data_IF_375817705446
#
_entry.id   IF_375817705446
#
_cell.length_a   1.000
_cell.length_b   1.000
_cell.length_c   1.000
_cell.angle_alpha   90.00
_cell.angle_beta   90.00
_cell.angle_gamma   90.00
#
_symmetry.space_group_name_H-M   'P 1'
#
loop_
_entity.id
_entity.type
_entity.pdbx_description
1 polymer ?
#
# COMPACT_ATOMS: atom_id res chain seq x y z
N UNK A 1 7.56 -8.92 0.05
CA UNK A 1 8.92 -8.14 0.49
C UNK A 1 9.51 -8.82 -0.51
N UNK A 2 10.84 -7.71 -1.09
CA UNK A 2 12.12 -7.33 -1.90
C UNK A 2 13.17 -8.24 -0.87
N UNK A 3 14.07 -9.14 -1.72
CA UNK A 3 15.24 -9.45 -1.12
C UNK A 3 16.21 -8.07 -0.86
N UNK A 4 16.10 -7.75 0.22
CA UNK A 4 16.64 -6.05 1.02
C UNK A 4 18.20 -6.74 0.73
N UNK A 5 18.32 -7.21 1.03
CA UNK A 5 20.07 -8.25 1.72
C UNK A 5 20.67 -8.12 -0.12
N UNK A 6 20.36 -8.80 -0.65
CA UNK A 6 20.64 -9.11 -2.41
C UNK A 6 21.09 -7.77 -3.30
N UNK A 7 19.83 -6.85 -3.00
CA UNK A 7 20.14 -5.37 -3.26
C UNK A 7 20.84 -4.73 -2.71
N UNK A 8 21.44 -5.09 -1.01
CA UNK A 8 22.30 -3.95 -0.58
C UNK A 8 23.59 -4.43 -1.10
N UNK A 9 23.81 -5.53 -1.52
CA UNK A 9 25.26 -6.34 -1.88
C UNK A 9 25.52 -5.63 -3.02
N UNK A 10 24.65 -5.37 -4.26
CA UNK A 10 24.52 -4.88 -4.81
C UNK A 10 24.56 -3.38 -5.44
N UNK A 11 24.06 -2.59 -4.76
CA UNK A 11 24.45 -1.34 -4.19
C UNK A 11 25.67 -0.96 -3.56
N UNK A 12 26.43 -1.46 -2.64
CA UNK A 12 27.58 -1.53 -1.84
C UNK A 12 28.82 -2.19 -2.51
N UNK A 13 28.67 -3.16 -3.49
CA UNK A 13 29.67 -3.16 -4.35
C UNK A 13 30.18 -2.09 -5.38
N UNK A 14 29.00 -1.02 -5.56
CA UNK A 14 29.24 0.17 -6.17
C UNK A 14 29.31 1.82 -5.43
N UNK A 15 29.62 1.32 -3.99
CA UNK A 15 29.84 2.22 -2.69
C UNK A 15 28.37 2.95 -3.06
N UNK A 16 27.37 2.74 -3.26
CA UNK A 16 25.92 3.27 -3.25
C UNK A 16 25.69 2.72 -1.98
N UNK A 17 24.72 4.13 -1.10
CA UNK A 17 24.09 3.69 -0.13
C UNK A 17 22.69 2.82 -0.64
N UNK A 18 21.71 1.91 0.24
CA UNK A 18 20.77 1.80 0.27
C UNK A 18 19.83 2.21 0.77
N UNK A 19 18.35 2.97 0.79
CA UNK A 19 17.45 3.19 1.14
C UNK A 19 16.36 2.87 1.16
N UNK A 20 15.53 2.08 2.05
CA UNK A 20 14.79 1.57 2.06
C UNK A 20 13.36 2.34 3.01
N UNK A 21 12.08 2.26 2.06
CA UNK A 21 10.91 3.05 2.11
C UNK A 21 10.47 1.43 3.13
N UNK A 22 10.11 1.65 4.13
CA UNK A 22 9.98 0.27 5.03
C UNK A 22 8.13 1.26 6.05
N UNK A 23 7.46 1.43 5.64
CA UNK A 23 6.46 2.39 6.05
C UNK A 23 5.33 1.80 6.94
N UNK A 24 5.26 0.41 6.51
CA UNK A 24 4.57 -0.98 6.83
C UNK A 24 5.51 -1.83 7.30
N UNK A 25 6.48 -1.61 7.99
CA UNK A 25 7.51 -3.11 8.88
C UNK A 25 7.79 -2.28 10.35
N UNK A 26 7.51 -1.30 11.01
CA UNK A 26 7.76 -1.06 12.09
C UNK A 26 7.54 -2.12 13.30
N UNK A 27 6.94 -3.29 12.97
CA UNK A 27 6.98 -4.75 13.99
C UNK A 27 8.19 -5.74 13.79
N UNK A 28 8.65 -5.59 12.49
CA UNK A 28 9.71 -6.66 12.11
C UNK A 28 10.63 -6.84 12.46
N UNK A 29 11.44 -5.81 13.24
CA UNK A 29 12.36 -6.47 13.97
C UNK A 29 12.39 -7.03 15.21
N UNK A 30 10.91 -7.52 15.43
CA UNK A 30 10.30 -7.83 16.69
C UNK A 30 10.35 -9.59 17.08
N UNK A 31 10.60 -9.88 15.94
CA UNK A 31 10.19 -11.14 15.61
C UNK A 31 10.84 -11.96 14.48
N UNK A 32 11.52 -13.37 14.71
CA UNK A 32 11.93 -14.05 13.81
C UNK A 32 11.20 -14.80 12.78
N UNK A 33 9.83 -15.35 12.94
CA UNK A 33 8.72 -15.54 11.91
C UNK A 33 8.36 -14.41 11.29
N UNK A 34 8.64 -12.72 11.33
CA UNK A 34 8.41 -11.74 10.51
C UNK A 34 9.66 -12.18 9.30
N UNK A 35 9.28 -10.95 7.94
CA UNK A 35 10.17 -10.55 7.44
C UNK A 35 11.52 -9.86 7.59
N UNK A 36 12.84 -10.24 7.34
CA UNK A 36 14.08 -9.60 7.45
C UNK A 36 13.82 -7.87 7.04
N UNK A 37 13.93 -7.22 8.93
CA UNK A 37 14.55 -5.73 8.92
C UNK A 37 15.49 -5.41 7.93
N UNK A 38 14.83 -3.97 7.29
CA UNK A 38 16.17 -3.64 5.98
C UNK A 38 17.07 -2.96 6.90
N UNK A 39 17.17 -2.69 7.91
CA UNK A 39 18.27 -2.72 9.14
C UNK A 39 19.05 -3.53 9.00
N UNK A 40 18.53 -4.75 9.38
CA UNK A 40 18.91 -6.12 9.32
C UNK A 40 19.54 -6.93 8.47
N UNK A 41 18.98 -6.41 7.24
CA UNK A 41 19.41 -6.67 5.90
C UNK A 41 20.16 -6.38 5.27
N UNK A 42 20.86 -5.33 5.93
CA UNK A 42 21.97 -4.01 5.02
C UNK A 42 21.91 -2.92 4.61
N UNK A 43 20.30 -2.44 4.82
CA UNK A 43 20.19 -1.20 4.53
C UNK A 43 21.00 0.11 5.05
N UNK A 44 21.49 1.03 4.84
CA UNK A 44 21.66 2.24 5.13
C UNK A 44 21.22 3.64 6.03
N UNK A 45 19.40 3.35 5.22
CA UNK A 45 18.87 4.12 5.66
C UNK A 45 17.28 3.12 5.77
N UNK A 46 16.63 3.28 6.62
CA UNK A 46 15.16 2.85 6.70
C UNK A 46 14.47 4.00 7.28
N UNK A 47 13.45 4.21 6.15
CA UNK A 47 12.06 4.93 7.44
C UNK A 47 10.69 3.88 7.36
N UNK A 48 10.10 4.31 8.81
CA UNK A 48 8.93 3.32 9.14
C UNK A 48 7.87 4.64 9.87
N UNK A 49 6.72 3.86 9.44
CA UNK A 49 5.45 4.15 10.18
C UNK A 49 4.90 3.82 11.55
N UNK A 50 5.54 4.65 12.45
CA UNK A 50 5.15 4.00 13.93
C UNK A 50 3.42 3.62 13.87
N UNK A 51 2.71 4.34 13.47
CA UNK A 51 1.20 5.02 13.63
C UNK A 51 0.72 3.63 12.15
N UNK A 52 1.11 3.08 11.40
CA UNK A 52 0.53 2.11 10.83
C UNK A 52 0.56 0.53 11.92
N UNK A 53 1.67 -0.37 11.19
CA UNK A 53 1.56 -1.52 12.21
C UNK A 53 2.34 -1.61 13.75
N UNK A 54 3.10 -0.79 13.71
CA UNK A 54 3.23 -0.24 15.31
C UNK A 54 2.44 0.37 16.08
N UNK A 55 0.70 0.46 15.50
CA UNK A 55 -0.08 1.17 16.30
C UNK A 55 -0.13 2.46 16.92
N UNK A 56 1.19 2.93 16.52
CA UNK A 56 0.91 4.39 17.36
C UNK A 56 0.34 5.50 16.82
N UNK A 57 0.01 6.74 17.76
CA UNK A 57 0.06 7.77 17.03
C UNK A 57 -0.01 8.38 16.09
N UNK A 58 -1.17 8.39 15.32
CA UNK A 58 -0.79 9.40 13.72
C UNK A 58 0.04 10.32 13.47
N UNK A 59 0.96 10.19 12.88
CA UNK A 59 1.63 10.92 11.97
C UNK A 59 3.36 10.23 12.78
N UNK A 60 3.48 9.59 13.45
CA UNK A 60 4.23 8.67 14.14
C UNK A 60 5.25 8.26 12.82
N UNK A 61 6.71 8.50 12.97
CA UNK A 61 7.27 7.97 11.90
C UNK A 61 8.89 7.88 12.26
N UNK A 62 9.44 7.47 11.93
CA UNK A 62 11.20 7.20 11.99
C UNK A 62 12.25 6.69 11.22
N UNK A 63 13.37 7.50 11.30
CA UNK A 63 14.56 7.09 10.12
C UNK A 63 15.19 6.44 10.80
N UNK A 64 15.55 5.44 10.38
CA UNK A 64 16.64 4.74 11.22
C UNK A 64 18.02 4.82 9.84
N UNK A 65 18.88 5.00 10.59
CA UNK A 65 20.47 5.36 9.97
C UNK A 65 21.86 4.06 10.61
N UNK A 66 22.91 3.52 9.72
CA UNK A 66 23.39 2.96 9.99
C UNK A 66 24.60 3.35 8.89
N UNK A 67 26.18 2.86 9.43
CA UNK A 67 27.31 2.89 8.09
C UNK A 67 26.92 4.00 8.40
N UNK A 68 28.76 4.27 7.35
CA UNK A 68 29.25 5.48 6.67
C UNK A 68 28.84 6.11 5.22
N UNK A 69 28.26 5.36 4.59
CA UNK A 69 27.45 5.94 3.10
C UNK A 69 26.73 6.72 3.26
N UNK A 70 25.66 7.32 3.82
CA UNK A 70 25.19 8.52 4.72
C UNK A 70 25.50 9.18 5.49
N UNK A 71 25.73 10.83 5.26
CA UNK A 71 25.99 11.91 5.61
C UNK A 71 24.85 11.99 6.53
N UNK A 72 24.83 11.82 8.10
CA UNK A 72 23.80 11.73 8.98
C UNK A 72 23.77 13.53 9.22
N UNK A 73 24.83 14.19 9.48
CA UNK A 73 24.32 16.03 9.62
C UNK A 73 23.87 16.23 8.13
N UNK A 74 23.54 16.10 6.92
CA UNK A 74 22.97 16.52 5.97
C UNK A 74 21.73 15.74 5.75
N UNK A 75 21.44 14.70 6.34
CA UNK A 75 20.39 13.84 6.44
C UNK A 75 19.65 14.60 7.34
N UNK A 76 20.09 14.66 8.57
CA UNK A 76 19.57 15.71 9.97
C UNK A 76 18.99 17.89 8.92
N UNK A 77 20.17 17.62 8.61
CA UNK A 77 19.72 19.21 8.17
C UNK A 77 18.06 19.08 7.14
N UNK A 78 18.24 17.76 6.30
CA UNK A 78 16.91 18.04 5.35
C UNK A 78 16.29 17.64 5.96
N UNK A 79 15.95 16.40 6.84
CA UNK A 79 14.85 16.49 7.58
C UNK A 79 14.43 17.54 8.70
N UNK A 80 15.05 18.59 8.67
CA UNK A 80 14.94 19.89 10.07
C UNK A 80 14.21 20.75 8.77
N UNK A 81 14.49 20.44 7.25
CA UNK A 81 13.89 21.68 6.16
C UNK A 81 12.41 21.23 5.84
N UNK A 82 11.89 19.94 5.67
CA UNK A 82 10.84 19.74 5.31
C UNK A 82 9.93 19.34 6.83
N UNK A 83 10.30 18.97 7.74
CA UNK A 83 9.56 18.68 8.77
C UNK A 83 8.70 20.28 9.51
N UNK A 84 7.96 19.78 10.34
CA UNK A 84 7.07 20.44 11.21
C UNK A 84 8.33 21.32 12.31
N UNK A 85 8.00 22.99 12.20
CA UNK A 85 8.41 23.28 12.92
C UNK A 85 7.94 22.97 14.57
N UNK A 86 6.56 22.87 14.64
CA UNK A 86 5.41 22.57 15.98
C UNK A 86 5.48 21.16 16.14
N UNK A 87 6.53 20.11 16.64
CA UNK A 87 6.67 18.86 17.05
C UNK A 87 5.31 18.53 18.25
N UNK A 88 5.24 17.45 18.06
CA UNK A 88 3.65 17.01 18.95
C UNK A 88 4.35 16.15 20.17
N UNK A 89 5.30 16.79 21.20
CA UNK A 89 5.38 15.74 22.20
C UNK A 89 4.39 14.75 22.68
N UNK A 90 3.29 14.56 22.51
CA UNK A 90 2.55 12.98 22.82
C UNK A 90 2.98 12.24 22.13
N UNK A 91 3.06 12.54 20.34
CA UNK A 91 3.34 11.64 19.12
C UNK A 91 5.18 11.04 20.12
N UNK A 92 5.50 12.08 19.86
CA UNK A 92 7.07 11.72 20.49
C UNK A 92 6.79 10.58 22.05
N UNK A 93 6.54 10.74 22.71
CA UNK A 93 6.01 10.38 24.48
C UNK A 93 5.64 8.86 23.79
N UNK A 94 4.56 8.98 23.02
CA UNK A 94 3.72 7.77 22.14
C UNK A 94 4.85 6.70 21.63
N UNK A 95 5.61 7.30 20.71
CA UNK A 95 6.41 6.51 19.65
C UNK A 95 7.64 5.78 21.13
N UNK A 96 8.12 6.43 21.77
CA UNK A 96 9.93 5.75 22.76
C UNK A 96 8.42 5.31 23.86
N UNK A 97 7.19 5.15 24.35
CA UNK A 97 6.41 3.97 24.81
C UNK A 97 6.11 2.79 24.17
N UNK A 98 5.88 2.82 23.01
CA UNK A 98 5.70 1.66 21.82
C UNK A 98 7.31 1.55 21.64
N UNK A 99 8.21 1.90 21.55
CA UNK A 99 9.41 1.38 21.08
C UNK A 99 10.21 0.42 22.79
N UNK A 100 9.39 0.82 24.19
CA UNK A 100 9.84 0.73 25.13
C UNK A 100 9.36 -1.25 25.47
N UNK A 101 7.27 -0.99 24.76
CA UNK A 101 6.60 -2.11 25.17
C UNK A 101 7.12 -3.29 24.03
N UNK A 102 7.66 -2.72 22.59
CA UNK A 102 7.87 -3.60 21.85
C UNK A 102 9.01 -4.33 22.33
N UNK A 103 10.62 -3.63 23.02
CA UNK A 103 11.48 -4.21 22.95
C UNK A 103 11.04 -5.17 24.52
N UNK A 104 10.38 -4.81 25.40
CA UNK A 104 9.91 -5.65 26.50
C UNK A 104 9.18 -6.64 26.23
N UNK A 105 8.24 -6.70 25.28
CA UNK A 105 6.91 -7.17 24.93
C UNK A 105 6.67 -7.92 23.60
N UNK A 106 7.36 -7.51 22.85
CA UNK A 106 6.94 -7.45 21.66
C UNK A 106 6.81 -8.75 20.81
N UNK A 107 7.81 -9.41 21.09
CA UNK A 107 8.39 -11.07 20.87
C UNK A 107 6.68 -11.38 21.18
N UNK A 108 6.50 -11.93 22.52
CA UNK A 108 5.02 -12.29 23.01
C UNK A 108 3.95 -12.10 21.63
N UNK A 109 3.65 -10.41 22.13
CA UNK A 109 2.55 -9.41 21.06
C UNK A 109 2.55 -10.41 20.05
N UNK A 110 3.34 -10.39 18.87
CA UNK A 110 3.59 -10.97 17.84
C UNK A 110 3.38 -12.11 17.93
N UNK A 111 3.67 -13.11 18.27
CA UNK A 111 3.39 -14.34 18.44
C UNK A 111 1.96 -14.61 18.30
N UNK A 112 1.34 -13.96 19.48
CA UNK A 112 -0.06 -14.08 19.54
C UNK A 112 -0.93 -13.21 18.13
N UNK A 113 -0.54 -12.31 17.67
CA UNK A 113 -1.05 -11.97 16.68
C UNK A 113 -0.78 -13.20 14.69
N UNK A 114 0.69 -13.91 14.72
CA UNK A 114 1.06 -14.60 13.71
C UNK A 114 0.27 -15.97 14.29
N UNK A 115 0.18 -16.32 15.55
CA UNK A 115 -1.09 -17.21 15.86
C UNK A 115 -2.57 -17.18 15.48
N UNK A 116 -3.21 -16.53 15.47
CA UNK A 116 -4.12 -15.36 14.88
C UNK A 116 -4.18 -15.41 13.94
N UNK A 117 -3.46 -14.82 13.00
CA UNK A 117 -3.60 -14.54 11.27
C UNK A 117 -3.41 -16.12 10.85
N UNK A 118 -2.61 -17.07 11.13
CA UNK A 118 -2.73 -18.53 10.66
C UNK A 118 -3.98 -19.03 11.42
N UNK A 119 -4.81 -18.76 12.33
CA UNK A 119 -5.91 -19.22 12.62
C UNK A 119 -6.89 -18.66 11.81
N UNK A 120 -7.07 -17.06 11.08
CA UNK A 120 -8.79 -16.87 10.56
C UNK A 120 -7.95 -17.13 9.20
N UNK A 121 -6.58 -17.20 8.45
CA UNK A 121 -6.14 -17.90 7.17
C UNK A 121 -6.66 -19.07 7.21
N UNK A 122 -7.03 -20.39 7.77
CA UNK A 122 -8.12 -21.45 8.11
C UNK A 122 -9.49 -21.37 7.80
N UNK A 123 -10.04 -20.51 8.77
CA UNK A 123 -11.01 -20.00 9.09
C UNK A 123 -12.07 -19.39 7.92
N UNK A 124 -11.45 -18.44 7.47
CA UNK A 124 -11.52 -18.10 5.92
C UNK A 124 -11.56 -18.77 4.45
N UNK A 125 -10.55 -19.82 4.67
CA UNK A 125 -10.22 -20.98 3.37
C UNK A 125 -11.25 -21.57 3.08
N UNK A 126 -12.38 -22.09 4.50
CA UNK A 126 -13.41 -22.52 4.77
C UNK A 126 -14.70 -21.86 3.84
N UNK A 127 -14.67 -20.51 3.66
CA UNK A 127 -15.59 -19.87 2.80
C UNK A 127 -15.46 -20.20 1.43
N UNK A 128 -16.54 -20.59 0.88
CA UNK A 128 -16.88 -21.48 -0.61
C UNK A 128 -16.42 -20.06 -1.53
N UNK A 129 -15.48 -20.53 -2.59
CA UNK A 129 -15.52 -19.18 -3.83
C UNK A 129 -14.26 -18.03 -2.99
N UNK A 130 -13.56 -18.15 -1.64
CA UNK A 130 -12.76 -17.07 -0.86
C UNK A 130 -11.52 -17.89 -1.13
N UNK A 131 -10.46 -17.60 -1.75
CA UNK A 131 -9.48 -18.12 -1.73
C UNK A 131 -8.13 -16.86 -0.78
N UNK A 132 -7.34 -17.40 -0.11
CA UNK A 132 -6.31 -16.71 0.53
C UNK A 132 -5.03 -17.39 0.21
N UNK A 133 -4.51 -15.85 -0.24
CA UNK A 133 -3.01 -15.78 -1.05
C UNK A 133 -2.08 -15.98 -0.27
N UNK A 134 -1.29 -16.90 0.16
CA UNK A 134 -0.05 -16.99 0.68
C UNK A 134 1.46 -17.75 0.02
N UNK A 135 1.89 -18.87 0.26
CA UNK A 135 2.99 -18.92 -0.17
C UNK A 135 2.89 -19.33 -1.77
N UNK A 136 2.44 -19.51 -2.51
CA UNK A 136 1.97 -19.34 -4.08
C UNK A 136 2.60 -17.60 -4.22
N UNK A 137 2.48 -17.03 -3.64
CA UNK A 137 3.47 -15.56 -4.03
C UNK A 137 4.85 -15.41 -3.80
N UNK A 138 5.06 -16.48 -3.46
CA UNK A 138 6.53 -16.57 -3.05
C UNK A 138 7.28 -17.23 -4.44
N UNK A 139 8.28 -16.53 -4.97
CA UNK A 139 9.49 -16.97 -6.01
C UNK A 139 10.45 -16.09 -6.63
N UNK A 140 10.78 -16.30 -6.90
CA UNK A 140 12.24 -15.60 -7.98
C UNK A 140 11.81 -14.44 -8.67
N UNK A 141 10.53 -14.57 -9.21
CA UNK A 141 9.17 -13.56 -10.03
C UNK A 141 8.45 -12.67 -9.25
N UNK A 142 8.65 -12.81 -8.01
CA UNK A 142 7.12 -12.84 -6.81
C UNK A 142 7.72 -11.91 -5.95
N UNK A 143 7.18 -12.59 -4.77
CA UNK A 143 7.78 -11.94 -3.56
C UNK A 143 9.14 -12.50 -2.92
N UNK A 144 9.86 -11.72 -2.04
CA UNK A 144 11.18 -12.83 -1.70
C UNK A 144 10.53 -13.21 -0.36
N UNK A 145 9.47 -12.78 0.26
CA UNK A 145 9.51 -13.23 2.28
C UNK A 145 7.60 -12.58 2.02
N UNK A 146 6.84 -12.82 2.74
CA UNK A 146 5.75 -12.10 3.15
C UNK A 146 5.17 -12.12 4.53
N UNK A 147 4.95 -10.94 4.29
CA UNK A 147 4.61 -10.22 6.25
C UNK A 147 3.03 -11.03 6.37
N UNK A 148 3.20 -12.37 7.65
CA UNK A 148 2.25 -13.16 7.53
C UNK A 148 1.07 -12.75 8.49
N UNK A 149 1.26 -11.49 9.21
CA UNK A 149 -0.08 -10.14 9.89
C UNK A 149 -1.15 -9.82 8.55
N UNK A 150 -0.40 -9.98 7.31
CA UNK A 150 -1.22 -9.28 6.03
C UNK A 150 -1.96 -10.88 4.92
N UNK A 151 -3.59 -10.26 5.60
CA UNK A 151 -4.82 -11.67 5.06
C UNK A 151 -5.09 -11.55 3.59
N UNK A 152 -4.12 -11.39 2.91
CA UNK A 152 -5.04 -10.74 1.02
C UNK A 152 -5.67 -12.25 0.90
N UNK A 153 -6.84 -12.05 0.15
CA UNK A 153 -8.11 -12.89 -0.25
C UNK A 153 -8.40 -12.37 -1.32
N UNK A 154 -8.43 -13.05 -2.43
CA UNK A 154 -8.99 -13.33 -3.95
C UNK A 154 -10.72 -13.98 -3.51
N UNK A 155 -11.38 -12.93 -4.31
CA UNK A 155 -12.69 -13.06 -4.02
C UNK A 155 -13.71 -13.24 -5.29
N UNK A 156 -12.63 -13.00 -6.38
CA UNK A 156 -13.35 -12.70 -8.02
C UNK A 156 -13.80 -13.80 -8.06
N UNK A 157 -13.78 -15.01 -7.71
CA UNK A 157 -14.89 -16.29 -7.34
C UNK A 157 -16.09 -16.24 -7.21
N UNK A 158 -16.27 -15.36 -6.24
CA UNK A 158 -17.52 -15.07 -5.93
C UNK A 158 -18.45 -14.68 -7.11
N UNK A 159 -17.91 -14.31 -8.09
CA UNK A 159 -18.72 -12.99 -8.76
C UNK A 159 -18.85 -11.58 -8.65
N UNK A 160 -17.99 -11.22 -7.55
CA UNK A 160 -18.06 -9.86 -6.91
C UNK A 160 -16.79 -9.61 -7.17
N UNK A 161 -16.28 -7.85 -7.36
CA UNK A 161 -14.92 -7.66 -7.21
C UNK A 161 -14.74 -7.37 -5.86
N UNK A 162 -13.31 -6.91 -5.32
CA UNK A 162 -13.10 -6.89 -4.14
C UNK A 162 -13.40 -5.24 -3.82
N UNK A 163 -13.89 -4.16 -4.32
CA UNK A 163 -14.28 -3.47 -3.84
C UNK A 163 -15.66 -3.40 -3.94
N UNK A 164 -16.55 -4.26 -4.13
CA UNK A 164 -18.09 -4.58 -4.14
C UNK A 164 -18.03 -5.48 -2.53
N UNK A 165 -17.06 -6.03 -2.34
CA UNK A 165 -16.65 -6.69 -1.02
C UNK A 165 -16.44 -6.07 -0.19
N UNK A 166 -15.41 -4.92 0.02
CA UNK A 166 -15.04 -4.11 0.64
C UNK A 166 -16.40 -3.16 1.43
N UNK A 167 -17.44 -2.74 0.56
CA UNK A 167 -18.05 -1.60 0.69
C UNK A 167 -18.93 -2.31 1.55
N UNK A 168 -19.56 -3.47 0.96
CA UNK A 168 -20.61 -4.54 1.97
C UNK A 168 -20.00 -4.66 3.11
N UNK A 169 -18.85 -5.09 3.76
CA UNK A 169 -18.41 -5.39 4.61
C UNK A 169 -18.07 -4.07 5.65
N UNK A 170 -18.03 -2.89 5.14
CA UNK A 170 -18.10 -1.71 5.60
C UNK A 170 -19.47 -1.26 6.25
N UNK A 171 -20.25 -1.45 4.78
CA UNK A 171 -21.57 -0.47 5.31
C UNK A 171 -22.40 -1.53 6.42
N UNK A 172 -22.31 -3.03 6.28
CA UNK A 172 -23.26 -4.01 6.41
C UNK A 172 -22.39 -4.62 8.00
N UNK A 173 -21.28 -4.58 8.14
CA UNK A 173 -20.48 -5.21 9.40
C UNK A 173 -19.28 -4.36 10.40
N UNK A 174 -19.42 -3.04 9.64
CA UNK A 174 -18.65 -2.21 10.25
C UNK A 174 -17.27 -2.26 10.07
N UNK A 175 -16.63 -3.00 9.15
CA UNK A 175 -15.38 -3.42 9.34
C UNK A 175 -14.31 -2.46 7.66
N UNK A 176 -13.88 -1.98 7.75
CA UNK A 176 -12.80 -1.59 6.71
C UNK A 176 -11.94 -2.22 6.55
N UNK A 177 -11.56 -2.77 5.39
CA UNK A 177 -10.39 -3.77 4.78
C UNK A 177 -9.22 -3.04 4.62
N UNK A 178 -7.84 -2.88 4.74
CA UNK A 178 -6.85 -2.26 4.70
C UNK A 178 -6.71 -1.69 3.00
N UNK A 179 -6.95 -2.88 2.50
CA UNK A 179 -6.60 -2.44 0.66
C UNK A 179 -7.72 -3.52 0.10
N UNK A 180 -8.31 -3.34 -1.14
CA UNK A 180 -9.27 -3.55 -1.84
C UNK A 180 -8.63 -3.42 -3.54
N UNK A 181 -8.76 -4.44 -4.58
CA UNK A 181 -8.77 -3.94 -6.02
C UNK A 181 -10.01 -4.74 -6.58
N UNK A 182 -10.10 -4.57 -7.84
CA UNK A 182 -11.05 -5.32 -8.59
C UNK A 182 -11.27 -7.15 -8.53
N UNK A 183 -10.46 -7.65 -7.75
CA UNK A 183 -10.35 -9.31 -6.97
C UNK A 183 -9.93 -9.34 -5.96
N UNK A 184 -9.33 -8.74 -5.21
CA UNK A 184 -9.07 -8.85 -3.61
C UNK A 184 -9.10 -8.16 -2.51
N UNK A 185 -9.33 -8.28 -1.75
CA UNK A 185 -9.58 -7.22 0.04
C UNK A 185 -8.28 -8.10 0.53
N UNK A 186 -7.70 -7.25 1.76
CA UNK A 186 -6.76 -7.15 2.12
C UNK A 186 -7.12 -6.89 3.57
N UNK A 187 -6.68 -8.09 4.96
CA UNK A 187 -7.29 -7.95 5.89
C UNK A 187 -5.91 -7.61 6.56
N UNK A 188 -5.37 -6.66 7.22
CA UNK A 188 -4.31 -6.55 8.25
C UNK A 188 -4.33 -6.71 9.84
N UNK A 189 -4.10 -7.50 10.13
CA UNK A 189 -3.71 -8.12 12.06
C UNK A 189 -2.62 -7.18 12.77
N UNK A 190 -3.26 -6.72 13.75
CA UNK A 190 -1.94 -5.93 14.94
C UNK A 190 -1.84 -6.84 15.78
N UNK A 191 -0.95 -6.66 16.72
CA UNK A 191 -0.79 -7.12 18.10
C UNK A 191 -1.98 -6.59 19.24
N UNK A 192 -2.75 -5.57 18.44
CA UNK A 192 -4.17 -5.56 19.27
C UNK A 192 -5.44 -6.36 19.41
N UNK A 193 -5.44 -7.32 17.70
CA UNK A 193 -6.35 -8.19 17.45
C UNK A 193 -6.31 -9.39 18.15
N UNK A 194 -7.53 -9.88 18.79
CA UNK A 194 -7.79 -10.75 19.36
C UNK A 194 -8.70 -11.93 18.70
N UNK A 195 -9.36 -12.95 19.10
CA UNK A 195 -10.02 -13.90 19.16
C UNK A 195 -11.55 -13.61 18.32
N UNK A 196 -11.83 -12.70 19.14
CA UNK A 196 -12.77 -11.55 18.90
C UNK A 196 -13.22 -10.86 17.47
N UNK A 197 -12.02 -10.04 17.18
CA UNK A 197 -12.32 -9.37 15.98
C UNK A 197 -12.12 -9.95 14.84
N UNK A 198 -10.60 -11.13 15.23
CA UNK A 198 -10.54 -12.35 13.56
C UNK A 198 -12.46 -12.73 13.61
N UNK A 199 -13.26 -13.38 14.49
CA UNK A 199 -14.13 -13.83 14.43
C UNK A 199 -15.24 -13.22 13.82
N UNK A 200 -15.28 -11.80 14.49
CA UNK A 200 -16.34 -10.79 13.62
C UNK A 200 -15.88 -10.92 12.00
N UNK A 201 -14.46 -10.55 11.58
CA UNK A 201 -14.72 -10.92 10.55
C UNK A 201 -14.69 -12.14 9.78
N UNK A 202 -14.67 -12.85 9.99
CA UNK A 202 -14.93 -14.55 9.78
C UNK A 202 -16.30 -14.67 9.69
N UNK A 203 -17.45 -14.08 10.40
CA UNK A 203 -18.77 -13.83 10.40
C UNK A 203 -19.45 -12.89 9.21
N UNK A 204 -18.61 -11.79 8.82
CA UNK A 204 -18.90 -11.24 8.38
C UNK A 204 -18.79 -11.19 6.92
N UNK A 205 -17.43 -12.05 6.78
CA UNK A 205 -17.45 -12.55 5.29
C UNK A 205 -18.12 -13.59 5.17
N UNK A 206 -18.80 -14.64 6.21
CA UNK A 206 -19.56 -15.41 5.64
C UNK A 206 -21.38 -14.73 5.65
N UNK A 207 -21.32 -13.89 5.92
CA UNK A 207 -22.43 -13.23 5.83
C UNK A 207 -22.65 -12.36 4.41
N UNK A 208 -21.17 -11.82 4.02
CA UNK A 208 -20.97 -11.28 2.91
C UNK A 208 -21.41 -12.21 1.41
N UNK A 209 -20.56 -13.26 2.25
CA UNK A 209 -20.66 -14.64 0.59
C UNK A 209 -21.90 -14.86 0.37
N UNK A 210 -22.77 -14.98 1.34
CA UNK A 210 -24.47 -15.19 1.08
C UNK A 210 -25.06 -14.45 0.05
N UNK A 211 -25.21 -12.81 0.74
CA UNK A 211 -25.37 -11.52 -0.01
C UNK A 211 -25.07 -11.58 -1.73
N UNK A 212 -24.08 -12.27 -1.95
CA UNK A 212 -22.89 -11.75 -3.02
C UNK A 212 -23.81 -12.40 -4.19
N UNK A 213 -24.49 -13.30 -4.14
CA UNK A 213 -25.79 -14.11 -5.21
C UNK A 213 -26.43 -12.64 -5.09
N UNK A 214 -26.67 -11.76 -4.75
CA UNK A 214 -27.44 -10.67 -5.18
C UNK A 214 -26.95 -9.75 -6.01
N UNK A 215 -25.11 -9.36 -5.73
CA UNK A 215 -24.66 -8.41 -6.70
C UNK A 215 -24.81 -8.63 -8.54
N UNK A 216 -24.85 -7.09 -8.82
CA UNK A 216 -24.61 -7.03 -10.18
C UNK A 216 -23.40 -7.54 -10.61
N UNK A 217 -22.97 -8.44 -11.34
CA UNK A 217 -21.46 -8.54 -11.63
C UNK A 217 -20.70 -7.17 -12.16
N UNK A 218 -19.07 -7.24 -11.75
CA UNK A 218 -18.64 -5.57 -11.31
C UNK A 218 -18.48 -5.39 -12.68
N UNK A 219 -18.26 -4.37 -13.22
CA UNK A 219 -17.51 -3.32 -14.31
C UNK A 219 -16.30 -4.21 -14.92
N UNK A 220 -16.08 -4.35 -16.16
CA UNK A 220 -14.73 -4.72 -16.23
C UNK A 220 -13.76 -3.75 -16.43
N UNK A 221 -13.13 -3.58 -15.82
CA UNK A 221 -11.39 -2.55 -16.12
C UNK A 221 -10.40 -3.11 -17.22
N UNK A 222 -10.52 -1.98 -17.94
CA UNK A 222 -9.34 -2.00 -19.55
C UNK A 222 -8.23 -2.48 -19.11
N UNK A 223 -7.20 -3.06 -19.07
CA UNK A 223 -6.20 -3.15 -18.38
C UNK A 223 -5.18 -3.43 -19.59
N UNK A 224 -4.34 -1.98 -19.54
CA UNK A 224 -3.18 -1.78 -20.65
C UNK A 224 -1.92 -3.32 -20.21
N UNK A 225 -0.97 -2.92 -21.37
CA UNK A 225 0.13 -3.80 -21.34
C UNK A 225 1.19 -3.22 -20.69
N UNK A 226 2.10 -4.00 -20.02
CA UNK A 226 3.31 -2.95 -19.08
C UNK A 226 4.29 -1.77 -20.25
N UNK A 227 4.05 -2.15 -21.89
CA UNK A 227 5.02 -1.03 -22.47
C UNK A 227 3.63 0.19 -22.66
N UNK A 228 2.41 -0.41 -22.35
CA UNK A 228 1.02 0.92 -22.64
C UNK A 228 1.22 1.36 -21.84
N UNK A 229 1.88 1.45 -20.24
CA UNK A 229 2.00 2.10 -19.08
C UNK A 229 2.84 2.91 -19.44
N UNK A 230 4.23 2.53 -19.93
CA UNK A 230 5.13 3.40 -20.26
C UNK A 230 4.85 4.73 -21.00
N UNK A 231 4.26 5.49 -20.80
CA UNK A 231 4.19 6.95 -21.00
C UNK A 231 5.27 7.62 -21.27
N UNK A 232 5.13 8.51 -22.82
CA UNK A 232 6.15 9.26 -23.14
C UNK A 232 6.71 10.53 -22.22
N UNK A 233 7.59 10.42 -21.88
CA UNK A 233 8.00 12.17 -20.77
C UNK A 233 8.41 13.14 -21.60
N UNK A 234 7.37 14.10 -21.87
CA UNK A 234 7.43 15.41 -22.55
C UNK A 234 8.72 16.38 -22.17
N UNK A 235 8.01 16.17 -21.07
CA UNK A 235 9.02 17.35 -19.88
C UNK A 235 9.00 17.03 -18.44
N UNK A 236 9.46 17.95 -17.51
CA UNK A 236 9.78 17.88 -16.10
C UNK A 236 8.48 17.78 -15.67
N UNK A 237 8.15 16.57 -14.42
CA UNK A 237 6.92 16.83 -13.70
C UNK A 237 6.59 18.18 -13.05
N UNK A 238 7.81 19.03 -12.50
CA UNK A 238 7.55 20.47 -12.29
C UNK A 238 7.25 21.32 -13.76
N UNK A 239 7.80 21.32 -14.24
CA UNK A 239 7.04 22.17 -15.63
C UNK A 239 6.05 21.80 -15.99
N UNK A 240 5.55 21.31 -15.96
CA UNK A 240 4.06 20.80 -16.46
C UNK A 240 3.18 20.63 -15.38
N UNK A 241 3.32 20.63 -14.14
CA UNK A 241 2.65 20.75 -12.58
C UNK A 241 2.23 22.86 -12.81
N UNK A 242 3.31 23.31 -12.94
CA UNK A 242 3.58 24.66 -12.50
C UNK A 242 3.37 25.43 -13.97
N UNK A 243 3.19 24.95 -14.93
CA UNK A 243 2.68 25.63 -16.32
C UNK A 243 1.63 26.01 -16.59
N UNK A 244 1.02 26.66 -17.64
CA UNK A 244 0.01 26.69 -17.81
C UNK A 244 -0.96 25.56 -18.22
N UNK A 245 -2.25 25.34 -17.60
CA UNK A 245 -3.14 24.00 -17.17
C UNK A 245 -4.56 25.00 -18.05
N UNK A 246 -5.10 23.34 -18.94
CA UNK A 246 -6.52 23.43 -18.73
C UNK A 246 -7.01 22.49 -18.19
N UNK A 247 -8.62 22.04 -18.08
CA UNK A 247 -9.22 20.90 -17.48
C UNK A 247 -10.06 20.47 -19.45
N UNK A 248 -9.60 19.04 -19.87
CA UNK A 248 -10.19 18.80 -21.03
C UNK A 248 -10.69 17.29 -20.82
N UNK A 249 -12.12 16.89 -21.07
CA UNK A 249 -12.93 16.20 -21.48
C UNK A 249 -11.64 14.54 -21.41
N UNK A 250 -12.05 14.27 -20.78
CA UNK A 250 -11.40 12.79 -20.83
C UNK A 250 -11.06 11.91 -22.19
N UNK A 251 -12.24 12.07 -22.68
CA UNK A 251 -12.36 11.44 -24.18
C UNK A 251 -11.21 11.95 -25.74
N UNK A 252 -11.01 13.32 -24.77
CA UNK A 252 -10.18 14.15 -25.91
C UNK A 252 -8.97 14.44 -25.46
N UNK A 253 -7.96 13.95 -24.47
CA UNK A 253 -7.09 14.09 -23.49
C UNK A 253 -5.98 13.52 -24.31
N UNK A 254 -6.10 12.07 -25.03
CA UNK A 254 -5.00 11.40 -25.86
C UNK A 254 -4.67 12.26 -26.84
N UNK A 255 -3.13 12.39 -26.18
CA UNK A 255 -1.46 12.70 -27.29
C UNK A 255 -1.46 14.53 -26.25
N UNK A 256 -2.02 14.59 -25.21
CA UNK A 256 -2.32 15.75 -24.55
C UNK A 256 -1.05 15.37 -23.54
N UNK A 257 -0.49 16.13 -23.24
CA UNK A 257 0.58 16.56 -22.08
C UNK A 257 -0.33 16.35 -20.30
N UNK A 258 0.13 15.94 -19.68
CA UNK A 258 -0.58 15.70 -18.11
C UNK A 258 0.22 16.79 -17.47
N UNK A 259 -0.77 17.60 -16.77
CA UNK A 259 -0.53 18.77 -15.98
C UNK A 259 -0.58 18.09 -14.41
N UNK A 260 -1.54 17.08 -14.05
CA UNK A 260 -1.92 16.07 -12.67
C UNK A 260 -1.26 15.03 -12.53
N UNK A 261 -1.27 14.99 -11.23
CA UNK A 261 -1.28 13.60 -10.96
C UNK A 261 -2.38 12.52 -11.57
N UNK A 262 -2.05 11.12 -11.79
CA UNK A 262 -3.69 10.24 -11.54
C UNK A 262 -2.98 8.71 -10.84
N UNK A 263 -3.11 8.71 -9.88
CA UNK A 263 -2.79 7.51 -8.53
C UNK A 263 -4.14 6.76 -8.44
N UNK A 264 -4.11 5.41 -8.88
CA UNK A 264 -4.82 4.20 -8.47
C UNK A 264 -4.56 4.16 -6.96
N UNK A 265 -5.48 3.98 -6.19
CA UNK A 265 -5.36 3.77 -5.08
C UNK A 265 -6.44 2.42 -4.38
N UNK A 266 -6.00 1.51 -4.00
CA UNK A 266 -4.85 1.42 -3.86
C UNK A 266 -3.93 0.69 -5.01
N UNK A 267 -2.50 0.77 -4.91
CA UNK A 267 -1.45 0.59 -4.10
C UNK A 267 -0.79 2.22 -4.04
N UNK A 268 -1.04 2.88 -4.72
CA UNK A 268 -0.65 4.48 -4.25
C UNK A 268 0.49 4.72 -5.75
N UNK A 269 0.64 3.93 -6.70
CA UNK A 269 1.43 4.08 -7.64
C UNK A 269 0.98 4.86 -9.01
N UNK A 270 1.25 6.00 -9.31
CA UNK A 270 0.79 6.71 -10.11
C UNK A 270 0.69 5.82 -11.97
N UNK A 271 -0.19 6.06 -11.94
CA UNK A 271 -0.38 5.74 -13.42
C UNK A 271 -0.01 6.56 -14.94
N UNK A 272 -0.33 8.34 -14.22
CA UNK A 272 -0.09 9.03 -14.73
C UNK A 272 0.98 9.86 -13.71
N UNK A 273 1.80 10.81 -14.22
CA UNK A 273 2.40 12.08 -13.72
C UNK A 273 2.45 12.93 -14.54
N UNK A 274 2.71 14.96 -13.68
CA UNK A 274 2.82 15.73 -14.92
C UNK A 274 3.94 15.46 -16.20
N UNK A 275 3.67 16.09 -16.88
CA UNK A 275 4.74 16.33 -18.20
C UNK A 275 4.72 14.49 -19.07
N UNK A 276 3.73 13.94 -18.38
CA UNK A 276 3.87 12.62 -19.61
C UNK A 276 2.55 13.25 -20.49
N UNK A 277 3.27 12.31 -22.03
CA UNK A 277 1.56 12.18 -22.91
C UNK A 277 0.72 10.95 -22.70
N UNK A 278 -0.57 11.64 -22.14
CA UNK A 278 -1.62 10.79 -21.96
C UNK A 278 -1.56 9.73 -23.25
N UNK A 279 -2.13 8.36 -23.16
CA UNK A 279 -2.36 7.53 -24.57
C UNK A 279 -4.16 7.32 -24.36
N UNK A 280 -4.31 6.37 -25.17
CA UNK A 280 -6.05 5.75 -25.37
C UNK A 280 -5.96 4.87 -23.66
N UNK A 281 -4.83 3.95 -23.76
CA UNK A 281 -5.29 2.77 -23.27
C UNK A 281 -4.99 2.69 -21.51
N UNK A 282 -4.17 3.90 -21.40
CA UNK A 282 -3.83 4.51 -19.24
C UNK A 282 -5.09 5.44 -19.26
N UNK A 283 -5.54 5.99 -20.64
CA UNK A 283 -7.37 6.83 -19.98
C UNK A 283 -8.51 5.59 -19.57
N UNK A 284 -8.39 4.72 -20.94
CA UNK A 284 -9.18 3.92 -20.80
C UNK A 284 -9.24 3.03 -19.17
N UNK A 285 -7.89 2.24 -19.06
CA UNK A 285 -8.19 1.83 -17.56
C UNK A 285 -8.27 2.90 -16.68
N UNK A 286 -8.17 3.99 -16.25
CA UNK A 286 -8.60 5.14 -14.92
C UNK A 286 -9.59 4.92 -15.50
N UNK A 287 -10.97 5.35 -16.54
CA UNK A 287 -11.79 5.56 -16.48
C UNK A 287 -12.92 4.64 -16.47
N UNK A 288 -11.88 2.68 -16.34
CA UNK A 288 -13.14 1.80 -16.35
C UNK A 288 -12.79 1.70 -14.86
N UNK A 289 -11.65 1.81 -14.75
CA UNK A 289 -11.06 1.89 -13.28
C UNK A 289 -12.13 2.33 -12.16
N UNK A 290 -12.10 3.35 -12.01
CA UNK A 290 -13.25 4.80 -11.58
C UNK A 290 -14.60 3.97 -11.58
N UNK A 291 -15.41 3.73 -12.95
CA UNK A 291 -16.80 2.98 -13.51
C UNK A 291 -16.68 1.76 -12.14
N UNK A 292 -15.59 1.04 -11.90
CA UNK A 292 -15.13 -0.03 -11.09
C UNK A 292 -15.41 0.09 -9.63
N UNK A 293 -15.06 0.72 -8.99
CA UNK A 293 -14.89 1.24 -7.55
C UNK A 293 -13.63 1.71 -7.41
N UNK A 294 -12.54 1.65 -7.95
CA UNK A 294 -11.05 2.15 -8.12
C UNK A 294 -10.87 3.60 -8.04
N UNK A 295 -10.45 4.05 -7.07
CA UNK A 295 -10.59 5.18 -5.97
C UNK A 295 -9.12 5.93 -6.45
N UNK A 296 -8.71 7.55 -7.11
CA UNK A 296 -8.19 8.27 -8.02
C UNK A 296 -7.92 9.63 -6.76
N UNK A 297 -7.78 9.50 -5.41
CA UNK A 297 -7.81 10.58 -4.99
C UNK A 297 -6.98 11.98 -5.41
N UNK A 298 -5.75 11.72 -5.73
CA UNK A 298 -5.32 12.91 -6.20
C UNK A 298 -5.28 13.56 -7.58
N UNK A 299 -6.39 12.87 -7.82
CA UNK A 299 -6.67 13.67 -9.62
C UNK A 299 -7.65 14.96 -9.23
N UNK A 300 -7.50 15.87 -9.78
CA UNK A 300 -8.58 17.11 -9.65
C UNK A 300 -9.89 16.84 -10.09
N UNK A 301 -10.39 16.10 -10.76
CA UNK A 301 -11.65 15.16 -10.93
C UNK A 301 -11.58 13.62 -10.68
N UNK A 302 -11.82 13.35 -9.38
CA UNK A 302 -11.58 12.06 -9.33
C UNK A 302 -13.01 10.82 -9.73
N UNK A 303 -13.72 11.82 -10.52
CA UNK A 303 -14.74 10.99 -11.55
C UNK A 303 -13.85 10.59 -12.77
N UNK A 304 -12.92 11.14 -12.84
CA UNK A 304 -12.27 11.40 -14.19
C UNK A 304 -13.09 11.85 -15.52
N UNK A 305 -14.00 12.38 -15.27
CA UNK A 305 -14.66 13.24 -16.07
C UNK A 305 -14.06 14.14 -17.37
N UNK A 306 -13.04 14.72 -16.33
CA UNK A 306 -12.11 15.94 -16.99
C UNK A 306 -10.70 15.75 -16.38
N UNK A 307 -10.01 15.71 -17.20
CA UNK A 307 -8.35 15.91 -16.69
C UNK A 307 -7.40 16.70 -16.89
N UNK A 308 -6.43 17.69 -16.03
CA UNK A 308 -5.61 18.57 -16.42
C UNK A 308 -4.70 17.97 -17.26
N UNK A 309 -4.32 18.87 -18.51
CA UNK A 309 -3.29 18.91 -19.20
C UNK A 309 -2.94 19.85 -19.74
N UNK A 310 -1.56 20.23 -19.84
CA UNK A 310 -0.88 21.24 -20.78
C UNK A 310 -2.12 22.37 -21.34
N UNK A 311 -1.60 23.77 -21.43
CA UNK A 311 -2.65 24.53 -22.31
C UNK A 311 -1.84 24.81 -24.14
#
# INVERSE_FOLDING_TARGET
>A
CADIAGIAEVCHARGKPLIIDEAWGAHLPFHENLPTWAMDAGADVCVVSVHKMGAGFEQGSVFHVQGDLIDQDRLSACADLLMTTSPNVLVYAAMDGWRRQMVQHGHELLDGALDLACQLRKDIESIPDVQVLDDELLGVQASHDLDRMQVLMDVSATGTSGYQAHDWLREHAHIDTGMSDHRRILATLSMADDKDTAGRLTDALWAWRKAAHDFEPPPRIDLPSPEQMELETVCLPRDAFFGRVESVSTDRATGRVAAEQCTPYPPGIPAVVPGERLNGAVLDYLCSGVRAGMNVPDAADPSLQTIRVLA
#
